data_IF_292388305833
#
_entry.id   IF_292388305833
#
_cell.length_a   1.000
_cell.length_b   1.000
_cell.length_c   1.000
_cell.angle_alpha   90.00
_cell.angle_beta   90.00
_cell.angle_gamma   90.00
#
_symmetry.space_group_name_H-M   'P 1'
#
loop_
_entity.id
_entity.type
_entity.pdbx_description
1 polymer ?
#
# COMPACT_ATOMS: atom_id res chain seq x y z
N UNK A 1 5.29 21.30 -12.58
CA UNK A 1 5.59 20.75 -11.67
C UNK A 1 6.07 18.96 -11.83
N UNK A 2 5.38 18.40 -11.76
CA UNK A 2 5.87 17.04 -12.36
C UNK A 2 6.76 16.84 -13.39
N UNK A 3 6.53 17.54 -14.25
CA UNK A 3 8.65 17.53 -15.13
C UNK A 3 9.95 17.89 -14.21
N UNK A 4 9.71 18.98 -13.51
CA UNK A 4 10.48 19.54 -12.70
C UNK A 4 10.88 18.68 -11.49
N UNK A 5 10.27 18.09 -10.71
CA UNK A 5 10.11 16.27 -9.87
C UNK A 5 11.50 15.73 -10.40
N UNK A 6 10.61 15.14 -11.85
CA UNK A 6 11.52 14.18 -12.40
C UNK A 6 12.89 14.41 -12.85
N UNK A 7 12.70 16.04 -13.30
CA UNK A 7 14.47 16.48 -13.79
C UNK A 7 15.36 16.69 -12.50
N UNK A 8 14.88 16.93 -11.37
CA UNK A 8 15.71 17.33 -10.18
C UNK A 8 16.16 15.75 -9.86
N UNK A 9 15.55 14.69 -10.17
CA UNK A 9 15.71 13.73 -9.50
C UNK A 9 16.36 12.63 -11.00
N UNK A 10 16.64 13.19 -12.06
CA UNK A 10 17.21 12.57 -13.20
C UNK A 10 16.70 11.56 -13.95
N UNK A 11 15.25 11.53 -13.93
CA UNK A 11 14.61 10.39 -14.02
C UNK A 11 13.91 10.88 -15.22
N UNK A 12 13.72 11.97 -16.12
CA UNK A 12 13.08 12.24 -17.36
C UNK A 12 12.74 11.38 -18.65
N UNK A 13 14.23 10.43 -18.79
CA UNK A 13 14.61 9.97 -19.87
C UNK A 13 14.14 8.37 -19.12
N UNK A 14 13.76 7.68 -18.16
CA UNK A 14 13.54 6.80 -17.55
C UNK A 14 12.22 6.49 -17.66
N UNK A 15 11.54 7.67 -16.90
CA UNK A 15 9.97 7.64 -17.25
C UNK A 15 8.88 7.89 -18.45
N UNK A 16 9.86 8.56 -19.44
CA UNK A 16 9.42 9.04 -20.89
C UNK A 16 8.76 10.10 -21.16
N UNK A 17 9.23 11.09 -20.30
CA UNK A 17 8.40 11.89 -20.18
C UNK A 17 7.98 12.99 -21.29
N UNK A 18 8.67 12.88 -22.31
CA UNK A 18 8.57 13.48 -23.93
C UNK A 18 6.81 12.48 -23.82
N UNK A 19 7.11 11.30 -23.85
CA UNK A 19 5.83 10.09 -24.70
C UNK A 19 4.88 10.56 -23.60
N UNK A 20 4.52 10.85 -21.95
CA UNK A 20 3.98 11.15 -21.51
C UNK A 20 3.04 12.62 -21.49
N UNK A 21 4.19 13.25 -22.08
CA UNK A 21 3.71 15.05 -22.22
C UNK A 21 2.76 15.16 -23.53
N UNK A 22 3.19 13.93 -24.63
CA UNK A 22 3.03 13.91 -26.05
C UNK A 22 0.88 13.07 -25.61
N UNK A 23 0.59 12.65 -24.66
CA UNK A 23 -0.45 11.65 -24.29
C UNK A 23 0.09 10.67 -25.47
N UNK A 24 1.10 9.97 -25.99
CA UNK A 24 1.45 8.86 -26.52
C UNK A 24 1.54 7.89 -25.31
N UNK A 25 1.49 7.58 -24.24
CA UNK A 25 2.17 6.88 -23.03
C UNK A 25 1.03 7.87 -22.12
N UNK A 26 0.35 6.48 -21.82
CA UNK A 26 -1.27 6.91 -20.47
C UNK A 26 -0.35 6.71 -19.23
N UNK A 27 0.66 5.64 -18.76
CA UNK A 27 0.94 5.02 -18.08
C UNK A 27 2.72 4.57 -17.73
N UNK A 28 3.12 5.11 -17.23
CA UNK A 28 4.96 5.20 -16.80
C UNK A 28 4.99 4.81 -15.31
N UNK A 29 5.71 3.50 -15.27
CA UNK A 29 6.35 3.14 -13.30
C UNK A 29 8.03 3.47 -13.86
N UNK A 30 8.51 4.38 -12.80
CA UNK A 30 9.58 3.80 -12.49
C UNK A 30 10.11 3.34 -11.13
N UNK A 31 10.88 2.55 -10.97
CA UNK A 31 11.06 2.24 -9.51
C UNK A 31 13.03 2.54 -9.02
N UNK A 32 12.80 3.05 -7.70
CA UNK A 32 13.83 3.91 -7.79
C UNK A 32 14.92 3.10 -7.24
N UNK A 33 14.73 1.76 -6.66
CA UNK A 33 15.24 1.04 -6.45
C UNK A 33 16.40 0.22 -7.43
N UNK A 34 15.99 0.50 -8.69
CA UNK A 34 17.10 0.35 -9.70
C UNK A 34 17.59 1.88 -10.65
N UNK A 35 17.34 2.56 -9.78
CA UNK A 35 17.98 4.39 -10.21
C UNK A 35 19.12 4.58 -9.27
N UNK A 36 20.28 5.70 -10.03
CA UNK A 36 21.03 6.03 -9.45
C UNK A 36 21.07 7.77 -8.35
N UNK A 37 19.51 7.51 -7.83
CA UNK A 37 19.30 8.56 -7.35
C UNK A 37 19.39 8.41 -5.46
N UNK A 38 19.81 9.73 -5.29
CA UNK A 38 20.29 9.45 -3.88
C UNK A 38 19.41 9.74 -2.91
N UNK A 39 19.49 8.55 -1.82
CA UNK A 39 18.44 8.87 -0.85
C UNK A 39 17.78 10.58 -0.44
N UNK A 40 19.55 11.29 0.07
CA UNK A 40 19.29 12.46 0.56
C UNK A 40 18.35 13.65 -0.29
N UNK A 41 18.83 13.42 -1.77
CA UNK A 41 18.09 14.13 -3.00
C UNK A 41 16.53 14.15 -2.59
N UNK A 42 16.28 12.58 -3.04
CA UNK A 42 14.75 12.48 -2.51
C UNK A 42 14.11 13.07 -1.53
N UNK A 43 14.90 12.93 -0.39
CA UNK A 43 13.94 13.12 1.10
C UNK A 43 14.08 14.53 1.16
N UNK A 44 14.99 15.73 0.95
CA UNK A 44 15.10 17.09 0.52
C UNK A 44 14.06 17.69 -0.16
N UNK A 45 14.07 16.60 -1.55
CA UNK A 45 13.06 17.25 -2.34
C UNK A 45 11.70 17.07 -1.91
N UNK A 46 11.16 15.88 -1.18
CA UNK A 46 10.00 15.65 -0.19
C UNK A 46 9.74 16.78 0.64
N UNK A 47 10.56 17.07 1.36
CA UNK A 47 10.50 18.16 2.58
C UNK A 47 10.57 19.50 2.08
N UNK A 48 10.95 19.80 0.53
CA UNK A 48 11.05 21.44 -0.04
C UNK A 48 9.98 21.49 -1.01
N UNK A 49 9.40 20.63 -1.33
CA UNK A 49 8.33 20.62 -2.13
C UNK A 49 6.51 20.78 -1.29
N UNK A 50 6.42 22.38 -1.65
CA UNK A 50 4.87 22.06 -0.79
C UNK A 50 3.84 21.47 -1.45
N UNK A 51 3.34 21.04 -0.29
CA UNK A 51 2.19 19.81 -1.02
C UNK A 51 2.26 18.45 -1.16
N UNK A 52 3.52 18.26 -1.40
CA UNK A 52 4.39 16.95 -1.89
C UNK A 52 4.19 15.78 -0.37
N UNK A 53 3.08 15.07 -0.08
CA UNK A 53 4.00 14.19 0.86
C UNK A 53 3.52 12.37 0.18
N UNK A 54 4.45 11.73 -0.15
CA UNK A 54 3.63 10.04 -0.68
C UNK A 54 3.81 9.50 0.00
N UNK A 55 2.68 9.03 -0.11
CA UNK A 55 1.76 7.59 0.76
C UNK A 55 3.07 6.82 0.95
N UNK A 56 2.40 5.96 1.84
CA UNK A 56 3.14 4.95 2.28
C UNK A 56 1.88 3.84 2.57
N UNK A 57 1.76 3.47 1.89
CA UNK A 57 0.77 2.19 1.93
C UNK A 57 0.56 1.00 2.86
N UNK A 58 -0.42 1.16 3.97
CA UNK A 58 -0.59 -0.04 4.83
C UNK A 58 -1.75 -0.70 5.02
N UNK A 59 -1.88 -1.36 6.02
CA UNK A 59 -3.27 -2.13 6.15
C UNK A 59 -3.96 -1.47 7.16
N UNK A 60 -5.23 -1.76 7.46
CA UNK A 60 -5.90 -1.29 8.50
C UNK A 60 -5.70 -2.70 9.73
N UNK A 61 -5.42 -2.16 10.96
CA UNK A 61 -5.16 -3.32 11.86
C UNK A 61 -4.69 -2.76 13.38
N UNK A 62 -3.62 -3.06 13.60
CA UNK A 62 -2.93 -2.57 15.21
C UNK A 62 -1.43 -1.92 14.12
N UNK A 63 -1.21 -0.35 14.99
CA UNK A 63 -0.01 0.32 14.28
C UNK A 63 0.63 1.51 15.68
N UNK A 64 0.14 0.79 16.95
CA UNK A 64 0.97 1.20 18.12
C UNK A 64 2.11 0.88 18.03
N UNK A 65 2.97 -0.19 17.70
CA UNK A 65 4.22 -0.68 18.06
C UNK A 65 5.06 -0.73 16.74
N UNK A 66 3.65 -0.10 15.76
CA UNK A 66 4.66 0.12 14.01
C UNK A 66 5.25 1.35 14.84
N UNK A 67 4.37 2.38 15.36
CA UNK A 67 4.38 4.06 15.31
C UNK A 67 5.33 4.16 16.21
N UNK A 68 6.04 2.97 17.55
CA UNK A 68 6.78 3.01 18.56
C UNK A 68 8.25 2.82 18.13
N UNK A 69 8.27 2.32 16.93
CA UNK A 69 9.43 1.62 16.30
C UNK A 69 9.59 0.20 16.84
N UNK A 70 9.21 -0.59 17.00
CA UNK A 70 9.05 -1.70 17.95
C UNK A 70 8.31 -3.34 16.96
N UNK A 71 8.59 -2.98 15.85
CA UNK A 71 7.73 -4.12 14.74
C UNK A 71 8.73 -4.29 13.54
N UNK A 72 10.15 -4.75 14.22
CA UNK A 72 11.11 -5.53 13.31
C UNK A 72 11.11 -5.11 11.91
N UNK A 73 10.30 -5.82 11.23
CA UNK A 73 10.94 -5.74 9.92
C UNK A 73 9.76 -4.35 8.68
N UNK A 74 8.57 -3.84 10.10
CA UNK A 74 7.95 -2.94 9.72
C UNK A 74 8.58 -1.51 10.02
N UNK A 75 9.09 -1.50 10.73
CA UNK A 75 10.06 -0.09 11.60
C UNK A 75 10.96 0.70 10.47
N UNK A 76 10.66 0.89 8.84
CA UNK A 76 11.20 1.37 8.00
C UNK A 76 9.37 2.08 7.71
N UNK A 77 8.19 1.58 8.41
CA UNK A 77 7.16 2.51 8.30
C UNK A 77 6.98 3.87 9.49
N UNK A 78 7.68 3.47 10.49
CA UNK A 78 8.11 4.63 11.37
C UNK A 78 8.96 5.43 10.66
N UNK A 79 10.11 5.05 10.18
CA UNK A 79 10.98 5.96 9.31
C UNK A 79 10.63 6.87 8.02
N UNK A 80 9.50 6.18 7.97
CA UNK A 80 9.49 6.87 6.40
C UNK A 80 7.99 8.23 7.18
N UNK A 81 7.06 7.64 7.83
CA UNK A 81 6.07 8.37 8.59
C UNK A 81 6.14 9.23 9.42
N UNK A 82 7.28 8.52 10.50
CA UNK A 82 7.06 9.21 11.90
C UNK A 82 8.50 10.26 11.45
N UNK A 83 9.49 10.44 10.31
CA UNK A 83 9.98 11.63 10.18
C UNK A 83 9.74 12.29 9.19
N UNK A 84 8.38 12.12 8.60
CA UNK A 84 7.32 12.76 7.75
C UNK A 84 8.04 12.93 6.11
N UNK A 85 8.84 12.21 5.71
CA UNK A 85 8.89 11.32 4.32
C UNK A 85 7.53 11.14 3.59
N UNK A 86 6.68 10.59 4.50
CA UNK A 86 5.32 10.42 4.04
C UNK A 86 4.12 10.23 5.04
N UNK A 87 3.38 9.54 4.51
CA UNK A 87 2.31 9.70 5.93
C UNK A 87 1.46 7.78 5.18
N UNK A 88 0.69 7.31 6.28
CA UNK A 88 0.07 6.39 6.16
C UNK A 88 -1.08 6.47 5.45
N UNK A 89 -1.26 5.59 4.46
CA UNK A 89 -2.52 5.72 3.86
C UNK A 89 -3.32 4.39 3.80
N UNK A 90 -4.14 4.17 4.47
CA UNK A 90 -4.50 3.24 5.02
C UNK A 90 -5.34 2.03 3.99
N UNK A 91 -5.28 0.94 3.41
CA UNK A 91 -6.26 0.35 2.72
C UNK A 91 -6.48 -0.59 3.43
N UNK A 92 -7.85 -0.66 2.79
CA UNK A 92 -8.86 -1.03 4.50
C UNK A 92 -9.24 -2.39 3.98
N UNK A 93 -9.36 -2.39 2.53
CA UNK A 93 -10.07 -3.82 1.94
C UNK A 93 -8.85 -4.99 2.32
N UNK A 94 -8.83 -5.47 3.42
CA UNK A 94 -7.87 -6.48 4.29
C UNK A 94 -8.73 -7.40 4.29
N UNK A 95 -8.51 -8.77 5.10
CA UNK A 95 -9.08 -9.51 5.85
C UNK A 95 -8.52 -9.93 7.18
N UNK A 96 -9.55 -10.17 8.18
CA UNK A 96 -8.96 -10.77 9.63
C UNK A 96 -8.43 -11.84 9.48
N UNK A 97 -6.89 -12.07 10.17
CA UNK A 97 -6.31 -13.04 10.81
C UNK A 97 -7.12 -14.39 11.00
N UNK A 98 -6.62 -15.79 10.34
CA UNK A 98 -7.57 -17.14 10.64
C UNK A 98 -6.44 -18.01 11.13
N UNK A 99 -6.83 -19.26 11.58
CA UNK A 99 -6.34 -20.48 12.02
C UNK A 99 -6.06 -21.00 10.82
N UNK A 100 -6.61 -20.88 9.58
CA UNK A 100 -5.98 -20.93 8.37
C UNK A 100 -4.79 -19.90 7.56
N UNK A 101 -4.20 -20.57 6.53
CA UNK A 101 -3.55 -19.16 5.44
C UNK A 101 -4.22 -18.31 4.83
N UNK A 102 -3.85 -16.85 4.46
CA UNK A 102 -4.59 -16.21 4.22
C UNK A 102 -5.54 -15.29 4.37
N UNK A 103 -5.34 -14.52 5.68
CA UNK A 103 -6.05 -13.81 6.83
C UNK A 103 -4.37 -12.70 6.64
N UNK A 104 -4.23 -11.40 7.38
CA UNK A 104 -3.31 -10.80 7.44
C UNK A 104 -2.70 -10.57 8.84
N UNK A 105 -1.80 -11.35 8.60
CA UNK A 105 -1.01 -12.15 9.89
C UNK A 105 -0.16 -10.76 9.91
N UNK A 106 0.03 -9.42 9.62
CA UNK A 106 0.84 -8.54 9.53
C UNK A 106 0.43 -7.88 10.74
N UNK A 107 -0.79 -7.16 10.22
CA UNK A 107 -1.15 -6.69 10.67
C UNK A 107 -2.60 -6.59 11.92
N UNK A 108 -2.45 -8.02 11.89
CA UNK A 108 -3.66 -8.50 12.48
C UNK A 108 -4.92 -8.00 12.58
N UNK A 109 -5.74 -7.49 12.18
CA UNK A 109 -7.14 -6.69 12.33
C UNK A 109 -8.17 -7.57 13.23
N UNK A 110 -7.96 -8.68 13.03
CA UNK A 110 -9.11 -9.45 14.03
C UNK A 110 -8.70 -9.38 15.57
N UNK A 111 -7.61 -8.96 15.90
CA UNK A 111 -7.63 -9.21 17.07
C UNK A 111 -6.57 -6.92 17.91
N UNK A 112 -6.49 -7.16 18.74
CA UNK A 112 -5.83 -5.57 19.39
C UNK A 112 -4.28 -6.25 19.98
N UNK A 113 -3.50 -5.96 19.54
CA UNK A 113 -1.99 -6.21 20.31
C UNK A 113 -1.98 -4.50 21.12
N UNK A 114 -1.11 -5.06 22.50
CA UNK A 114 -0.80 -4.01 23.14
C UNK A 114 0.36 -4.60 24.02
N UNK A 115 1.13 -3.33 24.01
CA UNK A 115 2.82 -3.94 24.46
C UNK A 115 3.41 -5.27 24.07
N UNK A 116 3.10 -5.91 22.98
CA UNK A 116 3.43 -7.18 22.40
C UNK A 116 2.56 -8.48 22.83
N UNK A 117 1.17 -8.10 23.79
CA UNK A 117 0.32 -9.08 23.92
C UNK A 117 -0.97 -8.98 23.27
N UNK A 118 -1.22 -10.53 22.19
CA UNK A 118 -2.16 -10.32 21.70
C UNK A 118 -4.01 -10.65 22.34
N UNK A 119 -4.92 -9.61 22.18
CA UNK A 119 -6.24 -10.55 22.45
C UNK A 119 -6.78 -10.06 21.27
N UNK A 120 -7.34 -11.62 21.53
CA UNK A 120 -8.37 -11.65 20.33
C UNK A 120 -9.63 -11.24 19.93
N UNK A 121 -10.13 -10.51 19.40
CA UNK A 121 -11.71 -9.66 19.27
C UNK A 121 -12.83 -11.21 19.01
N UNK A 122 -13.83 -10.86 19.63
CA UNK A 122 -15.13 -11.83 19.09
C UNK A 122 -15.79 -10.79 18.06
N UNK A 123 -15.79 -11.79 16.72
CA UNK A 123 -16.12 -11.23 15.38
C UNK A 123 -17.31 -11.69 14.81
N UNK A 124 -18.47 -10.56 14.44
CA UNK A 124 -19.58 -10.74 13.96
C UNK A 124 -20.14 -10.02 12.66
N UNK A 125 -20.81 -11.19 11.74
CA UNK A 125 -20.97 -10.48 10.35
C UNK A 125 -22.63 -10.97 10.46
N UNK A 126 -22.96 -10.50 9.10
CA UNK A 126 -24.94 -10.46 9.03
C UNK A 126 -24.87 -11.95 8.63
N UNK A 127 -26.00 -12.09 8.80
CA UNK A 127 -25.96 -13.52 8.62
C UNK A 127 -27.47 -13.84 7.68
N UNK A 128 -27.77 -12.41 7.26
CA UNK A 128 -29.10 -11.64 6.31
C UNK A 128 -30.29 -11.90 7.25
N UNK A 129 -30.14 -11.86 8.70
CA UNK A 129 -31.00 -11.58 9.17
C UNK A 129 -30.64 -10.91 10.73
N UNK A 130 -29.53 -10.94 10.97
CA UNK A 130 -29.00 -10.85 12.62
C UNK A 130 -27.62 -10.55 12.33
N UNK A 131 -27.00 -10.09 12.84
CA UNK A 131 -25.20 -10.37 13.48
C UNK A 131 -25.04 -11.19 14.19
N UNK A 132 -24.66 -11.85 13.68
CA UNK A 132 -24.20 -13.59 14.34
C UNK A 132 -22.90 -13.77 15.06
N UNK A 133 -21.91 -13.74 15.68
CA UNK A 133 -20.56 -14.58 15.87
C UNK A 133 -20.03 -15.42 15.32
N UNK A 134 -19.08 -15.33 14.24
CA UNK A 134 -18.39 -16.04 13.59
C UNK A 134 -16.90 -16.87 14.33
N UNK A 135 -16.79 -17.84 13.87
CA UNK A 135 -15.63 -18.53 14.84
C UNK A 135 -14.19 -17.92 13.34
N UNK A 136 -13.20 -18.16 14.24
CA UNK A 136 -11.86 -17.48 13.32
C UNK A 136 -11.33 -19.00 12.65
N UNK A 137 -11.83 -19.73 11.76
CA UNK A 137 -11.78 -21.10 11.06
C UNK A 137 -11.50 -20.78 9.29
N UNK A 138 -12.03 -19.42 8.91
CA UNK A 138 -11.49 -18.37 7.80
C UNK A 138 -11.35 -17.19 8.44
N UNK A 139 -10.58 -16.42 7.46
CA UNK A 139 -10.13 -14.85 7.17
C UNK A 139 -11.83 -13.91 6.78
N UNK A 140 -12.18 -12.95 7.24
CA UNK A 140 -13.11 -12.45 6.82
C UNK A 140 -12.65 -10.67 6.82
N UNK A 141 -13.81 -10.50 5.44
CA UNK A 141 -13.44 -9.10 5.03
C UNK A 141 -14.23 -8.05 5.88
N UNK A 142 -12.59 -7.11 6.28
CA UNK A 142 -12.38 -6.39 7.62
C UNK A 142 -13.77 -5.30 7.89
N UNK A 143 -14.26 -4.66 6.32
CA UNK A 143 -14.89 -3.75 6.17
C UNK A 143 -16.48 -4.26 6.63
N UNK A 144 -16.75 -5.75 6.72
CA UNK A 144 -17.94 -6.33 7.10
C UNK A 144 -18.13 -6.97 8.15
N UNK A 145 -17.06 -6.83 9.36
CA UNK A 145 -16.86 -7.38 10.76
C UNK A 145 -17.13 -6.10 11.41
N UNK A 146 -18.43 -6.82 12.68
CA UNK A 146 -18.42 -5.93 14.01
C UNK A 146 -17.67 -7.11 14.85
N UNK A 147 -16.86 -6.37 15.72
CA UNK A 147 -16.35 -6.60 17.21
C UNK A 147 -17.70 -6.24 18.27
N UNK A 148 -17.21 -7.22 19.64
CA UNK A 148 -18.15 -6.43 21.27
C UNK A 148 -17.07 -5.18 21.51
N UNK A 149 -17.98 -4.01 21.95
CA UNK A 149 -16.84 -3.36 22.66
C UNK A 149 -17.50 -2.66 24.07
N UNK A 150 -17.61 -3.15 25.01
CA UNK A 150 -17.91 -3.10 25.82
C UNK A 150 -19.54 -3.51 26.18
N UNK A 151 -20.41 -4.34 25.40
CA UNK A 151 -21.66 -4.78 25.37
C UNK A 151 -22.48 -4.49 24.30
N UNK A 152 -21.68 -4.04 22.79
CA UNK A 152 -22.07 -3.29 21.87
C UNK A 152 -21.43 -3.56 20.69
N UNK A 153 -22.02 -3.88 19.60
CA UNK A 153 -21.56 -3.94 18.23
C UNK A 153 -20.95 -2.83 17.50
N UNK A 154 -19.74 -3.15 17.72
CA UNK A 154 -18.77 -1.91 16.65
C UNK A 154 -18.36 -2.38 16.05
N UNK A 155 -18.45 -1.55 14.31
CA UNK A 155 -17.21 -1.62 13.22
C UNK A 155 -15.98 -1.70 13.75
N UNK A 156 -15.12 -2.85 13.18
CA UNK A 156 -14.28 -3.74 13.16
C UNK A 156 -13.46 -2.19 13.11
N UNK A 157 -13.50 -1.48 11.46
CA UNK A 157 -13.01 -0.59 10.94
C UNK A 157 -12.88 0.78 12.37
N UNK A 158 -13.86 0.90 12.91
CA UNK A 158 -14.02 2.15 14.00
C UNK A 158 -13.17 1.64 14.71
N UNK A 159 -12.78 0.53 15.51
CA UNK A 159 -12.44 0.00 16.53
C UNK A 159 -10.86 0.80 16.48
N UNK A 160 -10.06 0.29 15.36
CA UNK A 160 -9.13 0.42 14.68
C UNK A 160 -8.34 1.71 14.18
N UNK A 161 -9.28 2.28 13.89
CA UNK A 161 -9.10 3.75 13.06
C UNK A 161 -9.24 4.60 14.20
N UNK A 162 -10.24 4.36 15.21
CA UNK A 162 -9.83 5.46 16.53
C UNK A 162 -8.82 5.62 17.10
N UNK A 163 -7.99 4.13 17.38
CA UNK A 163 -6.64 4.28 18.02
C UNK A 163 -5.51 4.39 16.92
N UNK A 164 -5.82 4.03 15.86
CA UNK A 164 -4.86 4.80 14.67
C UNK A 164 -4.64 6.30 14.64
N UNK A 165 -5.50 7.14 14.77
CA UNK A 165 -5.69 8.34 14.86
C UNK A 165 -5.45 9.00 15.97
N UNK A 166 -5.44 8.12 17.30
CA UNK A 166 -5.04 8.70 18.68
C UNK A 166 -3.50 8.74 19.03
N UNK A 167 -2.56 7.94 17.82
CA UNK A 167 -1.57 8.01 17.45
C UNK A 167 -0.44 9.23 17.47
N UNK A 168 -0.02 10.29 18.12
CA UNK A 168 0.34 11.21 18.13
C UNK A 168 1.51 11.66 17.43
N UNK A 169 1.58 12.54 16.04
CA UNK A 169 2.72 12.43 15.63
C UNK A 169 2.73 11.86 13.78
N UNK A 170 1.52 11.22 13.70
CA UNK A 170 1.30 10.33 12.41
C UNK A 170 -0.10 11.12 12.06
N UNK A 171 0.02 10.92 10.57
CA UNK A 171 -0.99 11.56 9.80
C UNK A 171 -2.14 10.49 8.81
N UNK A 172 -2.59 9.41 9.92
CA UNK A 172 -3.51 8.50 9.38
C UNK A 172 -4.22 8.83 8.10
N UNK A 173 -4.77 8.79 7.14
CA UNK A 173 -5.33 8.83 6.08
C UNK A 173 -6.15 7.13 5.64
N UNK A 174 -7.36 7.40 5.04
CA UNK A 174 -7.90 6.96 4.59
C UNK A 174 -7.89 6.52 3.24
N UNK A 175 -7.24 5.55 2.14
CA UNK A 175 -7.30 5.63 0.57
C UNK A 175 -9.13 5.81 0.58
N UNK A 176 -9.78 5.14 1.18
CA UNK A 176 -11.34 5.14 0.42
C UNK A 176 -12.06 6.68 0.71
N UNK A 177 -11.22 7.22 1.13
CA UNK A 177 -11.72 8.87 1.95
C UNK A 177 -12.10 9.87 0.49
N UNK A 178 -10.60 9.53 -0.59
CA UNK A 178 -10.55 10.26 -1.72
C UNK A 178 -11.57 10.01 -2.73
N UNK A 179 -11.71 8.48 -2.59
CA UNK A 179 -12.71 8.04 -3.81
C UNK A 179 -14.36 8.28 -3.34
N UNK A 180 -14.65 7.89 -2.11
CA UNK A 180 -16.27 8.36 -1.87
C UNK A 180 -15.98 9.88 -1.79
N UNK A 181 -15.24 10.52 -1.74
CA UNK A 181 -15.75 12.14 -1.82
C UNK A 181 -15.51 12.81 -3.50
N UNK A 182 -15.16 12.01 -4.28
CA UNK A 182 -15.19 12.22 -5.67
C UNK A 182 -16.03 10.94 -6.50
N UNK A 183 -17.18 10.10 -5.52
CA UNK A 183 -17.89 8.92 -5.94
C UNK A 183 -18.78 9.46 -7.37
N UNK A 184 -19.28 10.59 -7.71
CA UNK A 184 -19.97 10.55 -9.38
C UNK A 184 -18.65 10.32 -10.50
N UNK A 185 -17.48 11.00 -9.91
CA UNK A 185 -16.40 10.55 -10.99
C UNK A 185 -15.92 9.26 -11.47
N UNK A 186 -15.65 8.52 -9.81
CA UNK A 186 -15.40 7.54 -9.77
C UNK A 186 -16.41 6.13 -10.74
N UNK A 187 -17.39 6.34 -10.30
CA UNK A 187 -18.70 5.93 -11.10
C UNK A 187 -18.82 5.98 -12.00
N UNK A 188 -18.50 7.01 -13.14
CA UNK A 188 -18.80 7.51 -14.31
C UNK A 188 -17.20 6.92 -14.83
N UNK A 189 -16.21 6.89 -14.31
CA UNK A 189 -15.07 6.10 -14.97
C UNK A 189 -15.07 4.57 -14.79
N UNK A 190 -15.37 3.91 -13.94
CA UNK A 190 -15.99 2.77 -13.92
C UNK A 190 -17.23 2.27 -14.96
N UNK A 191 -18.04 3.01 -15.08
CA UNK A 191 -18.82 2.90 -16.34
C UNK A 191 -18.29 2.73 -17.87
N UNK A 192 -17.14 3.59 -17.63
CA UNK A 192 -16.56 3.67 -19.16
C UNK A 192 -15.48 2.52 -19.20
N UNK A 193 -14.44 2.21 -18.14
CA UNK A 193 -13.99 1.15 -17.89
C UNK A 193 -14.58 -0.26 -18.33
N UNK A 194 -15.55 -0.59 -17.94
CA UNK A 194 -17.02 -1.81 -17.79
C UNK A 194 -17.12 -2.07 -19.16
N UNK A 195 -17.66 -0.52 -19.78
CA UNK A 195 -17.97 -1.23 -21.18
C UNK A 195 -17.14 -1.53 -22.23
N UNK A 196 -15.78 -0.48 -22.13
CA UNK A 196 -14.68 -1.08 -22.60
C UNK A 196 -14.38 -2.39 -22.59
N UNK A 197 -14.19 -3.15 -21.29
CA UNK A 197 -14.15 -4.54 -21.11
C UNK A 197 -14.43 -4.94 -21.68
N UNK A 198 -15.73 -4.95 -21.81
CA UNK A 198 -16.90 -5.77 -21.92
C UNK A 198 -17.06 -5.75 -23.55
N UNK A 199 -16.09 -4.87 -24.64
CA UNK A 199 -16.11 -4.62 -26.05
C UNK A 199 -15.19 -5.37 -26.04
N UNK A 200 -13.98 -5.75 -25.70
CA UNK A 200 -12.70 -6.67 -25.95
C UNK A 200 -12.79 -8.13 -26.26
N UNK A 201 -11.83 -8.49 -27.02
CA UNK A 201 -11.52 -10.11 -27.51
C UNK A 201 -12.16 -10.88 -26.38
N UNK A 202 -11.27 -10.52 -24.88
CA UNK A 202 -10.95 -10.98 -23.78
C UNK A 202 -11.79 -10.44 -22.81
N UNK A 203 -13.20 -10.07 -22.19
CA UNK A 203 -13.91 -9.60 -21.31
C UNK A 203 -13.10 -9.86 -19.95
N UNK A 204 -13.55 -11.47 -19.56
CA UNK A 204 -13.35 -11.70 -18.30
C UNK A 204 -11.96 -11.30 -18.00
N UNK A 205 -10.93 -11.89 -18.74
CA UNK A 205 -9.61 -11.31 -17.93
C UNK A 205 -9.45 -9.49 -17.53
N UNK A 206 -10.06 -8.78 -18.83
CA UNK A 206 -10.08 -7.07 -18.14
C UNK A 206 -11.10 -6.88 -16.97
N UNK A 207 -12.31 -7.34 -17.18
CA UNK A 207 -13.02 -7.51 -15.96
C UNK A 207 -12.09 -7.15 -14.64
N UNK A 208 -11.42 -8.87 -14.53
CA UNK A 208 -10.47 -9.57 -13.79
C UNK A 208 -9.93 -8.42 -12.93
N UNK A 209 -9.44 -7.66 -13.92
CA UNK A 209 -8.75 -6.56 -14.06
C UNK A 209 -8.78 -4.81 -12.87
N UNK A 210 -10.09 -5.35 -13.19
CA UNK A 210 -11.15 -4.15 -12.19
C UNK A 210 -11.39 -4.30 -11.18
N UNK A 211 -12.38 -5.77 -11.30
CA UNK A 211 -12.99 -6.32 -9.69
C UNK A 211 -12.56 -7.49 -9.97
N UNK A 212 -11.36 -7.51 -8.78
CA UNK A 212 -11.08 -9.08 -8.51
C UNK A 212 -11.88 -10.29 -7.36
N UNK A 213 -12.11 -9.54 -6.77
CA UNK A 213 -12.97 -10.16 -5.98
C UNK A 213 -14.73 -9.71 -5.74
N UNK A 214 -15.31 -11.06 -4.95
CA UNK A 214 -16.75 -10.89 -4.32
C UNK A 214 -16.35 -10.83 -3.03
N UNK A 215 -17.22 -10.12 -2.36
CA UNK A 215 -17.86 -10.23 -0.66
C UNK A 215 -18.73 -10.57 -0.47
N UNK A 216 -19.54 -11.19 0.40
CA UNK A 216 -20.81 -11.87 0.87
C UNK A 216 -20.80 -10.60 1.87
N UNK A 217 -22.00 -10.74 2.38
CA UNK A 217 -22.62 -10.00 3.38
C UNK A 217 -22.10 -11.02 4.99
N UNK A 218 -22.11 -12.27 4.73
CA UNK A 218 -21.06 -12.70 5.76
C UNK A 218 -19.85 -12.35 6.01
N UNK A 219 -19.23 -11.90 5.38
CA UNK A 219 -17.78 -11.21 5.39
C UNK A 219 -17.25 -12.67 4.72
N UNK A 220 -17.75 -13.35 3.75
CA UNK A 220 -16.63 -14.32 2.85
C UNK A 220 -16.64 -13.58 1.79
N UNK A 221 -15.23 -13.24 1.47
CA UNK A 221 -14.64 -12.72 0.32
C UNK A 221 -13.65 -13.47 -0.29
N UNK A 222 -13.69 -13.53 -1.71
CA UNK A 222 -13.45 -14.93 -2.64
C UNK A 222 -13.11 -14.09 -3.61
N UNK A 223 -12.17 -14.79 -4.79
CA UNK A 223 -11.61 -14.36 -6.20
C UNK A 223 -12.80 -15.14 -6.83
N UNK A 224 -13.68 -13.99 -8.02
CA UNK A 224 -14.45 -13.49 -8.67
C UNK A 224 -14.76 -13.96 -10.11
N UNK A 225 -15.07 -14.14 -10.71
CA UNK A 225 -15.66 -14.17 -12.58
C UNK A 225 -17.06 -13.05 -12.24
N UNK A 226 -16.69 -12.08 -12.88
CA UNK A 226 -17.13 -10.78 -13.36
C UNK A 226 -17.78 -11.06 -14.70
N UNK A 227 -18.73 -11.29 -15.06
CA UNK A 227 -19.36 -11.76 -17.04
C UNK A 227 -20.20 -10.78 -17.18
N UNK A 228 -19.78 -10.33 -18.57
CA UNK A 228 -21.05 -9.53 -18.97
C UNK A 228 -22.19 -10.75 -19.41
N UNK A 229 -23.10 -9.43 -18.77
CA UNK A 229 -24.93 -10.51 -19.13
C UNK A 229 -26.14 -9.79 -19.34
N UNK A 230 -26.14 -9.60 -20.80
CA UNK A 230 -27.15 -8.76 -21.39
C UNK A 230 -26.32 -7.35 -21.31
N UNK A 231 -27.24 -6.28 -20.96
CA UNK A 231 -27.23 -5.12 -20.57
C UNK A 231 -26.64 -4.79 -18.89
N UNK A 232 -26.37 -5.99 -18.27
CA UNK A 232 -26.12 -5.74 -17.13
C UNK A 232 -24.49 -6.91 -17.14
N UNK A 233 -23.87 -7.15 -15.52
CA UNK A 233 -23.19 -7.79 -15.19
C UNK A 233 -23.37 -9.06 -14.20
N UNK A 234 -23.11 -10.15 -14.12
CA UNK A 234 -23.26 -11.18 -13.23
C UNK A 234 -21.75 -11.48 -12.65
N UNK A 235 -21.66 -11.29 -10.78
CA UNK A 235 -20.82 -11.26 -9.81
C UNK A 235 -21.60 -12.33 -9.12
N UNK A 236 -20.45 -13.68 -9.16
CA UNK A 236 -20.99 -14.66 -8.35
C UNK A 236 -22.41 -15.14 -8.56
N UNK A 237 -23.19 -15.31 -9.41
CA UNK A 237 -24.43 -15.56 -8.92
C UNK A 237 -25.47 -14.53 -9.27
N UNK A 238 -24.46 -13.00 -8.52
CA UNK A 238 -25.70 -12.04 -8.20
C UNK A 238 -25.97 -11.21 -9.64
N UNK A 239 -26.86 -10.92 -10.12
CA UNK A 239 -27.02 -9.96 -11.48
C UNK A 239 -27.01 -8.58 -11.19
N UNK A 240 -26.19 -7.56 -11.22
CA UNK A 240 -26.19 -5.92 -11.55
C UNK A 240 -27.13 -5.55 -13.24
N UNK A 241 -27.67 -4.80 -13.10
CA UNK A 241 -29.08 -4.88 -14.49
C UNK A 241 -28.14 -3.97 -14.94
N UNK A 242 -27.35 -2.84 -14.66
CA UNK A 242 -26.37 -2.12 -15.92
C UNK A 242 -24.88 -1.91 -15.17
N UNK A 243 -23.88 -1.47 -16.19
CA UNK A 243 -22.56 -0.85 -15.51
C UNK A 243 -22.47 -0.12 -14.46
N UNK A 244 -23.64 0.79 -14.44
CA UNK A 244 -24.11 1.74 -13.84
C UNK A 244 -24.18 1.41 -12.06
N UNK A 245 -25.14 0.27 -12.01
CA UNK A 245 -25.59 -0.54 -10.83
C UNK A 245 -24.70 -1.11 -10.08
N UNK A 246 -23.29 -1.31 -10.91
CA UNK A 246 -22.38 -2.19 -10.76
C UNK A 246 -21.36 -1.31 -10.00
N UNK A 247 -21.06 -0.04 -11.06
CA UNK A 247 -20.05 0.69 -10.60
C UNK A 247 -20.85 1.89 -9.05
N UNK A 248 -21.86 2.05 -8.67
CA UNK A 248 -22.81 2.50 -7.70
C UNK A 248 -22.63 1.19 -6.24
N UNK A 249 -22.36 -0.26 -6.89
CA UNK A 249 -22.47 -0.79 -5.75
C UNK A 249 -20.83 -1.06 -5.27
N UNK A 250 -19.86 -0.77 -6.09
CA UNK A 250 -18.33 -0.26 -5.52
C UNK A 250 -18.02 0.34 -4.55
N UNK A 251 -19.05 1.31 -4.51
CA UNK A 251 -19.26 2.45 -3.31
C UNK A 251 -19.57 1.34 -2.06
N UNK A 252 -19.92 0.52 -1.78
CA UNK A 252 -20.46 0.30 -0.96
C UNK A 252 -19.55 -0.28 0.39
N UNK A 253 -18.62 -1.09 -0.50
CA UNK A 253 -17.51 -1.42 0.63
C UNK A 253 -16.41 -0.29 0.72
N UNK A 254 -16.36 0.87 -0.23
CA UNK A 254 -15.75 1.81 0.32
C UNK A 254 -16.21 2.64 1.42
N UNK A 255 -17.39 2.75 1.60
CA UNK A 255 -18.34 2.70 2.75
C UNK A 255 -18.48 2.68 3.67
N UNK A 256 -18.35 1.39 3.82
CA UNK A 256 -18.27 0.38 5.10
C UNK A 256 -16.64 0.56 5.58
N UNK A 257 -16.20 1.34 4.72
CA UNK A 257 -14.41 1.81 5.70
C UNK A 257 -15.09 3.66 6.06
N UNK A 258 -15.35 4.31 5.40
CA UNK A 258 -15.18 5.98 5.41
C UNK A 258 -16.07 6.10 6.50
N UNK A 259 -17.74 5.39 6.27
CA UNK A 259 -18.83 5.23 6.95
C UNK A 259 -19.42 4.30 7.48
N UNK A 260 -18.50 3.43 8.18
CA UNK A 260 -19.44 2.12 8.70
C UNK A 260 -20.69 2.10 9.16
N UNK A 261 -21.02 3.17 10.18
CA UNK A 261 -22.38 3.15 10.85
C UNK A 261 -23.15 3.08 9.63
N UNK A 262 -23.27 4.12 9.12
CA UNK A 262 -24.40 4.10 7.81
C UNK A 262 -24.26 2.56 7.14
N UNK A 263 -23.35 2.20 6.99
CA UNK A 263 -23.02 1.03 5.93
C UNK A 263 -23.84 0.05 6.70
N UNK A 264 -23.57 -0.26 7.93
CA UNK A 264 -24.47 -1.11 8.97
C UNK A 264 -25.80 -1.03 9.06
N UNK A 265 -26.14 0.25 9.50
CA UNK A 265 -27.70 0.53 9.10
C UNK A 265 -28.41 0.26 7.73
N UNK A 266 -27.90 0.00 6.90
CA UNK A 266 -27.99 -0.56 5.69
C UNK A 266 -27.98 -1.77 4.98
N UNK A 267 -27.66 -2.53 5.50
CA UNK A 267 -27.02 -4.08 5.31
C UNK A 267 -28.01 -5.13 4.82
N UNK A 268 -29.31 -4.48 5.54
CA UNK A 268 -30.77 -5.55 5.25
C UNK A 268 -31.01 -5.33 3.92
N UNK A 269 -30.80 -4.32 3.48
CA UNK A 269 -31.48 -3.67 1.93
C UNK A 269 -30.24 -3.87 0.76
N UNK A 270 -29.14 -4.21 1.06
CA UNK A 270 -27.57 -4.03 -0.04
C UNK A 270 -27.83 -5.42 -0.74
N UNK A 271 -27.37 -5.27 -1.70
CA UNK A 271 -27.09 -6.90 -2.39
C UNK A 271 -26.16 -7.79 -1.47
N UNK A 272 -26.16 -9.20 -2.21
CA UNK A 272 -26.22 -10.02 -1.05
C UNK A 272 -24.55 -10.55 -1.25
N UNK A 273 -24.17 -9.94 -2.57
CA UNK A 273 -22.76 -9.46 -3.00
C UNK A 273 -22.38 -8.72 -3.32
N UNK A 274 -21.21 -7.90 -3.02
CA UNK A 274 -20.68 -6.69 -3.46
C UNK A 274 -18.93 -6.63 -4.24
N UNK A 275 -18.94 -6.11 -5.15
CA UNK A 275 -17.80 -5.85 -6.17
C UNK A 275 -16.68 -5.22 -5.23
N UNK A 276 -15.47 -5.54 -5.27
CA UNK A 276 -13.66 -5.54 -4.24
C UNK A 276 -13.47 -5.00 -5.84
N UNK A 277 -12.60 -3.83 -5.69
CA UNK A 277 -11.82 -3.25 -6.66
C UNK A 277 -10.19 -4.04 -7.00
N UNK A 278 -9.94 -4.03 -7.64
CA UNK A 278 -8.61 -4.71 -7.80
C UNK A 278 -7.51 -4.05 -7.27
N UNK A 279 -6.52 -4.25 -6.80
CA UNK A 279 -5.53 -3.72 -6.35
C UNK A 279 -4.55 -2.54 -7.89
N UNK A 280 -4.56 -3.59 -8.88
CA UNK A 280 -4.23 -2.57 -9.81
C UNK A 280 -5.00 -1.63 -10.01
N UNK A 281 -6.44 -1.66 -10.18
CA UNK A 281 -7.30 -0.55 -9.98
C UNK A 281 -6.74 0.61 -9.04
N UNK A 282 -6.91 0.06 -7.47
CA UNK A 282 -6.70 1.09 -6.65
C UNK A 282 -5.22 1.74 -6.88
N UNK A 283 -4.04 1.37 -7.44
CA UNK A 283 -2.94 1.66 -7.65
C UNK A 283 -3.03 3.04 -8.35
N UNK A 284 -3.99 2.72 -9.35
CA UNK A 284 -3.84 4.04 -10.77
C UNK A 284 -5.08 5.29 -9.80
N UNK A 285 -5.71 4.24 -9.19
CA UNK A 285 -7.00 5.66 -8.16
C UNK A 285 -5.99 6.08 -7.45
N UNK A 286 -4.95 5.68 -6.61
CA UNK A 286 -4.35 6.54 -5.85
C UNK A 286 -3.02 7.61 -6.42
N UNK A 287 -2.78 7.19 -7.83
CA UNK A 287 -1.65 8.07 -8.46
C UNK A 287 -3.05 9.31 -9.11
N UNK A 288 -4.75 9.13 -9.35
CA UNK A 288 -5.09 9.61 -10.56
C UNK A 288 -5.89 10.55 -9.00
N UNK A 289 -6.27 10.33 -8.21
CA UNK A 289 -6.99 11.22 -7.07
C UNK A 289 -6.07 12.02 -6.10
N UNK A 290 -4.55 11.98 -6.58
CA UNK A 290 -3.64 12.87 -6.01
C UNK A 290 -3.34 12.87 -4.33
N UNK A 291 -3.28 11.21 -4.05
CA UNK A 291 -2.81 11.22 -2.70
C UNK A 291 -1.35 11.44 -2.49
N UNK A 292 -0.67 11.51 -3.09
CA UNK A 292 0.98 12.05 -3.06
C UNK A 292 1.21 13.54 -2.85
N UNK A 293 -0.64 14.11 -2.74
CA UNK A 293 -0.94 15.93 -2.15
C UNK A 293 -2.00 15.54 -1.70
N UNK A 294 -1.77 15.12 0.05
CA UNK A 294 -3.55 14.75 0.66
C UNK A 294 -3.65 15.83 1.51
N UNK A 295 -3.01 17.33 1.00
CA UNK A 295 -3.49 18.58 1.21
C UNK A 295 -4.55 19.16 0.17
N UNK A 296 -4.69 18.74 -1.07
CA UNK A 296 -4.95 18.53 -2.29
C UNK A 296 -6.53 17.82 -1.90
N UNK A 297 -7.79 18.22 -2.74
CA UNK A 297 -8.74 17.90 -3.22
C UNK A 297 -9.37 17.50 -4.27
N UNK A 298 -9.62 16.16 -4.73
CA UNK A 298 -9.60 15.91 -6.13
C UNK A 298 -8.76 15.38 -7.29
N UNK A 299 -8.79 15.61 -8.12
CA UNK A 299 -7.59 14.98 -9.25
C UNK A 299 -6.57 16.12 -8.85
N UNK A 300 -5.58 15.64 -8.81
CA UNK A 300 -4.28 17.78 -9.19
C UNK A 300 -4.24 17.86 -10.22
N UNK A 301 -3.84 19.46 -10.74
CA UNK A 301 -3.94 20.20 -11.28
C UNK A 301 -2.47 20.03 -12.22
N UNK A 302 -1.73 18.95 -11.95
CA UNK A 302 -0.60 18.68 -12.75
C UNK A 302 -0.91 18.11 -14.79
N UNK A 303 -0.24 19.01 -15.21
CA UNK A 303 0.19 18.97 -16.21
C UNK A 303 1.54 19.12 -16.88
N UNK A 304 2.09 18.71 -17.58
CA UNK A 304 1.02 17.49 -18.95
C UNK A 304 0.77 16.42 -18.50
N UNK A 305 1.28 15.89 -17.40
CA UNK A 305 1.31 14.30 -16.42
C UNK A 305 1.22 14.87 -14.89
N UNK A 306 1.00 13.42 -14.14
CA UNK A 306 0.76 13.57 -13.07
C UNK A 306 2.09 12.44 -12.49
N UNK A 307 2.75 13.13 -11.17
CA UNK A 307 4.26 12.51 -10.78
C UNK A 307 3.68 12.41 -9.30
N UNK A 308 3.54 10.70 -9.27
CA UNK A 308 2.86 10.19 -8.00
C UNK A 308 3.96 9.27 -7.43
N UNK A 309 4.42 9.81 -6.77
CA UNK A 309 5.79 9.44 -6.26
C UNK A 309 5.06 8.52 -4.87
N UNK A 310 5.88 7.18 -4.50
CA UNK A 310 4.67 6.32 -3.73
C UNK A 310 5.41 5.04 -2.72
N UNK A 311 5.35 5.41 -1.42
CA UNK A 311 6.61 4.50 -0.84
C UNK A 311 5.47 2.88 -0.10
N UNK A 312 6.34 2.00 -1.36
CA UNK A 312 6.21 0.69 -1.48
C UNK A 312 6.68 -0.05 -0.64
N UNK A 313 6.20 -0.99 0.10
CA UNK A 313 7.00 -2.10 1.19
C UNK A 313 7.29 -3.09 0.69
N UNK A 314 7.50 -4.10 1.35
CA UNK A 314 9.00 -4.90 0.85
C UNK A 314 8.10 -6.03 -0.22
N UNK A 315 6.89 -6.27 0.07
CA UNK A 315 6.18 -6.72 -1.36
C UNK A 315 6.04 -6.27 -2.39
N UNK A 316 5.65 -4.78 -2.09
CA UNK A 316 5.20 -4.33 -3.49
C UNK A 316 6.59 -3.51 -4.07
N UNK A 317 7.51 -2.92 -3.76
CA UNK A 317 8.66 -2.55 -4.30
C UNK A 317 10.26 -3.87 -4.27
N UNK A 318 10.00 -4.43 -3.43
CA UNK A 318 10.97 -5.21 -2.83
C UNK A 318 12.42 -4.44 -3.17
N UNK A 319 13.55 -5.30 -3.39
CA UNK A 319 14.71 -4.98 -3.13
C UNK A 319 15.77 -5.62 -4.65
N UNK A 320 15.51 -4.40 -5.56
CA UNK A 320 16.41 -4.95 -7.10
C UNK A 320 17.67 -5.01 -6.58
N UNK A 321 18.88 -5.95 -7.26
CA UNK A 321 18.00 -6.68 -8.81
C UNK A 321 17.82 -7.58 -7.90
N UNK A 322 18.13 -8.30 -6.91
CA UNK A 322 17.96 -9.69 -6.50
C UNK A 322 16.43 -10.10 -6.23
N UNK A 323 15.94 -8.82 -5.42
CA UNK A 323 14.37 -9.32 -5.17
C UNK A 323 13.55 -7.95 -5.86
N UNK A 324 12.80 -9.01 -6.65
CA UNK A 324 11.72 -7.86 -7.93
C UNK A 324 10.12 -7.93 -6.62
N UNK A 325 9.78 -6.39 -6.12
CA UNK A 325 8.58 -6.48 -5.72
C UNK A 325 7.22 -6.61 -6.97
N UNK A 326 6.38 -6.89 -6.61
CA UNK A 326 5.30 -7.22 -7.86
C UNK A 326 5.05 -6.04 -8.81
N UNK A 327 5.04 -4.73 -8.33
CA UNK A 327 4.95 -3.47 -8.88
C UNK A 327 5.21 -3.70 -10.28
N UNK A 328 6.85 -3.67 -10.73
CA UNK A 328 7.16 -3.61 -11.78
C UNK A 328 7.38 -4.50 -12.99
N UNK A 329 6.17 -5.80 -12.15
CA UNK A 329 6.74 -6.86 -13.12
C UNK A 329 5.54 -6.82 -14.40
N UNK A 330 5.64 -6.89 -15.79
CA UNK A 330 5.20 -7.05 -17.21
C UNK A 330 3.73 -6.92 -16.62
N UNK A 331 3.33 -8.15 -15.99
CA UNK A 331 1.95 -8.65 -15.78
C UNK A 331 1.38 -7.80 -15.25
N UNK A 332 1.65 -6.79 -14.71
CA UNK A 332 1.00 -5.44 -13.87
C UNK A 332 1.27 -4.48 -14.56
N UNK A 333 2.16 -4.05 -14.93
CA UNK A 333 2.33 -2.52 -16.06
C UNK A 333 1.07 -2.81 -17.10
N UNK A 334 1.11 -3.61 -17.85
CA UNK A 334 0.31 -3.84 -18.75
C UNK A 334 -1.36 -3.52 -18.69
N UNK A 335 -1.61 -3.99 -17.46
CA UNK A 335 -3.15 -4.00 -16.91
C UNK A 335 -2.89 -2.32 -16.41
N UNK A 336 -2.05 -2.03 -15.81
CA UNK A 336 -2.39 -0.77 -15.40
C UNK A 336 -2.55 0.40 -16.64
N UNK A 337 -1.50 0.41 -17.82
CA UNK A 337 -1.62 0.93 -18.88
C UNK A 337 -3.01 0.81 -19.29
N UNK A 338 -3.51 -0.22 -19.05
CA UNK A 338 -5.17 -0.57 -20.28
C UNK A 338 -5.91 0.04 -19.35
N UNK A 339 -5.87 0.21 -18.17
CA UNK A 339 -6.80 0.55 -17.31
C UNK A 339 -6.91 1.94 -17.54
N UNK A 340 -5.47 2.59 -17.52
CA UNK A 340 -5.24 4.77 -17.28
C UNK A 340 -5.38 4.68 -19.27
N UNK A 341 -5.31 4.21 -19.94
CA UNK A 341 -5.58 4.44 -21.62
C UNK A 341 -6.92 5.20 -21.56
N UNK A 342 -7.34 4.50 -20.90
CA UNK A 342 -9.20 5.13 -22.18
C UNK A 342 -9.62 6.67 -20.43
N UNK A 343 -9.06 6.29 -19.12
CA UNK A 343 -9.75 7.42 -18.41
C UNK A 343 -8.82 8.52 -19.01
N UNK A 344 -7.35 8.49 -19.38
CA UNK A 344 -7.05 9.65 -20.29
C UNK A 344 -7.88 10.01 -21.43
N UNK A 345 -8.18 9.50 -21.66
CA UNK A 345 -8.38 9.16 -23.53
C UNK A 345 -9.89 10.16 -23.19
N UNK A 346 -11.11 9.07 -22.06
CA UNK A 346 -12.68 9.75 -22.19
C UNK A 346 -12.90 10.72 -21.16
N UNK A 347 -11.51 11.28 -20.35
CA UNK A 347 -12.11 12.68 -19.10
C UNK A 347 -10.99 13.09 -18.91
N UNK A 348 -11.30 14.82 -19.71
CA UNK A 348 -10.43 16.04 -19.67
C UNK A 348 -9.47 15.87 -18.13
N UNK A 349 -10.13 15.93 -17.46
CA UNK A 349 -9.62 16.14 -16.04
C UNK A 349 -8.54 14.95 -15.50
N UNK A 350 -8.34 13.73 -16.34
CA UNK A 350 -7.41 13.32 -16.13
C UNK A 350 -6.00 13.23 -17.22
N UNK A 351 -5.11 13.74 -16.64
CA UNK A 351 -3.67 13.53 -17.04
C UNK A 351 -2.99 11.91 -17.35
N UNK A 352 -2.18 11.64 -18.13
CA UNK A 352 -1.12 10.50 -18.07
C UNK A 352 -0.32 10.55 -16.86
N UNK A 353 -0.14 9.28 -16.28
CA UNK A 353 0.70 9.27 -14.60
C UNK A 353 2.45 8.27 -15.39
N UNK A 354 2.78 8.87 -14.57
CA UNK A 354 4.05 8.80 -13.67
C UNK A 354 3.95 8.29 -12.30
N UNK A 355 4.40 7.15 -12.44
CA UNK A 355 4.58 6.12 -11.19
C UNK A 355 5.98 6.31 -10.48
N UNK A 356 5.89 6.97 -9.46
CA UNK A 356 7.55 6.81 -9.17
C UNK A 356 7.58 6.05 -7.62
N UNK A 357 7.93 4.06 -7.92
CA UNK A 357 7.76 3.75 -6.55
C UNK A 357 9.27 3.52 -6.32
N UNK A 358 9.02 4.20 -4.62
CA UNK A 358 10.20 4.53 -3.82
C UNK A 358 10.10 3.23 -2.75
N UNK A 359 11.23 2.43 -2.88
CA UNK A 359 11.40 0.83 -2.06
C UNK A 359 11.65 1.45 -0.67
N UNK A 360 10.84 1.63 0.49
CA UNK A 360 10.37 1.84 1.75
C UNK A 360 11.16 0.44 2.76
N UNK A 361 11.55 -0.33 2.41
CA UNK A 361 12.32 -1.19 2.63
C UNK A 361 14.10 -1.25 3.28
N UNK A 362 14.54 0.05 2.45
CA UNK A 362 15.68 0.63 2.78
C UNK A 362 15.69 1.34 3.40
N UNK A 363 14.91 2.31 4.45
CA UNK A 363 15.05 2.31 5.72
C UNK A 363 15.34 1.25 6.80
N UNK A 364 15.09 -0.17 6.55
CA UNK A 364 15.56 -0.97 7.04
C UNK A 364 16.93 -1.20 7.64
N UNK A 365 17.74 -0.40 6.67
CA UNK A 365 18.88 0.38 7.10
C UNK A 365 19.30 0.94 8.44
N UNK A 366 18.40 1.52 8.75
CA UNK A 366 17.80 2.94 10.15
C UNK A 366 18.06 2.12 10.92
N UNK A 367 18.92 1.93 12.05
CA UNK A 367 18.49 0.56 13.00
C UNK A 367 17.36 1.86 14.52
N UNK A 368 17.24 1.26 15.07
CA UNK A 368 16.54 2.26 16.37
C UNK A 368 17.86 2.79 17.17
N UNK A 369 16.93 4.11 17.93
CA UNK A 369 18.09 4.58 18.88
C UNK A 369 18.44 4.40 19.80
N UNK A 370 18.10 2.88 20.34
CA UNK A 370 18.65 2.04 21.46
C UNK A 370 19.89 1.20 21.16
N UNK A 371 20.14 1.23 19.78
CA UNK A 371 20.94 0.26 19.37
C UNK A 371 22.60 0.79 18.26
N UNK A 372 22.53 2.12 19.38
CA UNK A 372 23.41 2.70 18.59
C UNK A 372 24.89 2.24 17.71
N UNK A 373 25.58 1.04 18.29
CA UNK A 373 26.79 0.54 17.95
C UNK A 373 26.07 -0.02 16.50
N UNK A 374 24.50 -0.32 16.27
CA UNK A 374 24.25 -1.00 15.08
C UNK A 374 24.60 0.05 13.72
N UNK A 375 24.35 1.59 14.48
CA UNK A 375 24.52 2.83 13.40
C UNK A 375 25.64 2.81 12.61
N UNK A 376 27.09 2.89 14.02
CA UNK A 376 28.26 2.90 13.71
C UNK A 376 28.86 1.83 12.76
N UNK A 377 28.30 0.58 12.88
CA UNK A 377 28.86 -0.66 11.88
C UNK A 377 28.28 -0.43 10.42
N UNK A 378 27.10 0.07 10.36
CA UNK A 378 26.14 0.16 9.57
C UNK A 378 26.95 1.65 8.81
N UNK A 379 27.42 2.21 9.64
CA UNK A 379 28.46 3.52 8.76
C UNK A 379 29.18 3.42 8.12
N UNK A 380 30.44 1.82 8.64
CA UNK A 380 31.51 1.71 7.95
C UNK A 380 30.86 0.86 6.60
N UNK A 381 29.52 -0.19 6.68
CA UNK A 381 29.27 -0.56 5.53
C UNK A 381 29.08 0.34 4.53
N UNK A 382 28.70 1.74 4.42
CA UNK A 382 28.23 2.10 3.62
C UNK A 382 29.06 2.87 2.90
N UNK A 383 30.51 3.02 4.01
CA UNK A 383 31.55 4.01 3.17
C UNK A 383 32.20 2.84 2.27
N UNK A 384 32.12 1.96 2.74
CA UNK A 384 32.63 0.45 1.57
C UNK A 384 31.93 0.38 -0.02
N UNK A 385 30.45 0.18 0.24
CA UNK A 385 29.61 0.51 -0.40
C UNK A 385 29.74 1.18 -1.47
N UNK A 386 29.53 2.52 -0.84
CA UNK A 386 29.83 4.19 -1.53
C UNK A 386 31.06 4.35 -2.47
N UNK A 387 32.30 3.31 -1.88
CA UNK A 387 33.85 3.68 -2.92
C UNK A 387 33.86 2.87 -3.67
N UNK A 388 32.41 1.68 -4.44
CA UNK A 388 32.06 0.91 -5.25
C UNK A 388 31.39 2.03 -6.03
N UNK A 389 31.12 0.74 -7.70
CA UNK A 389 29.96 1.54 -8.35
C UNK A 389 28.59 0.58 -7.91
N UNK A 390 27.91 1.48 -8.48
CA UNK A 390 26.32 0.73 -7.94
C UNK A 390 26.16 -0.40 -8.23
N UNK A 391 26.32 -0.94 -9.45
CA UNK A 391 26.49 -2.55 -9.84
C UNK A 391 26.95 -3.64 -8.58
N UNK A 392 28.36 -3.17 -8.55
CA UNK A 392 29.07 -3.79 -7.21
C UNK A 392 29.00 -3.84 -6.02
N UNK A 393 27.82 -2.60 -5.71
CA UNK A 393 27.40 -2.79 -4.46
C UNK A 393 26.76 -4.07 -3.45
N UNK A 394 26.05 -4.58 -3.78
CA UNK A 394 25.86 -5.98 -3.28
C UNK A 394 26.75 -6.65 -3.04
N UNK A 395 27.71 -7.37 -4.51
CA UNK A 395 28.46 -8.48 -3.81
C UNK A 395 29.55 -7.45 -3.03
N UNK A 396 29.88 -6.00 -2.46
CA UNK A 396 30.68 -5.97 -1.86
C UNK A 396 30.10 -6.02 -0.34
N UNK A 397 28.92 -6.10 0.00
CA UNK A 397 27.63 -5.64 0.78
C UNK A 397 28.19 -6.98 1.32
N UNK A 398 27.66 -7.86 0.79
CA UNK A 398 27.53 -9.08 1.14
C UNK A 398 29.50 -9.85 1.70
N UNK A 399 30.06 -9.35 1.29
CA UNK A 399 31.55 -9.41 1.55
C UNK A 399 32.01 -9.25 2.83
N UNK A 400 31.10 -8.10 3.46
CA UNK A 400 31.49 -7.41 4.13
C UNK A 400 30.94 -7.55 5.30
N UNK A 401 29.55 -7.83 5.07
CA UNK A 401 28.25 -8.51 6.23
C UNK A 401 29.02 -9.94 6.83
N UNK A 402 29.43 -11.06 5.78
CA UNK A 402 30.17 -11.93 6.16
C UNK A 402 31.00 -11.80 7.13
N UNK A 403 31.50 -10.96 7.65
CA UNK A 403 32.89 -10.79 8.48
C UNK A 403 32.92 -9.32 9.60
N UNK A 404 31.33 -8.90 9.27
CA UNK A 404 30.63 -8.11 10.23
C UNK A 404 30.32 -8.51 11.63
N UNK A 405 31.29 -8.48 12.02
CA UNK A 405 30.07 -9.00 13.59
C UNK A 405 29.63 -7.77 14.55
N UNK A 406 28.50 -8.51 15.52
CA UNK A 406 28.33 -7.15 16.64
C UNK A 406 26.99 -6.22 16.54
N UNK A 407 26.14 -7.06 15.35
CA UNK A 407 25.01 -6.19 14.70
C UNK A 407 24.09 -6.86 16.42
N UNK A 408 22.82 -6.04 16.48
CA UNK A 408 21.80 -6.40 16.95
C UNK A 408 21.28 -7.31 16.63
N UNK A 409 20.65 -8.49 17.39
CA UNK A 409 19.94 -9.36 17.20
C UNK A 409 18.11 -8.51 16.71
N UNK A 410 18.19 -7.41 16.89
CA UNK A 410 16.48 -7.02 16.39
C UNK A 410 17.14 -5.99 14.94
N UNK A 411 17.97 -5.51 14.94
CA UNK A 411 18.99 -5.20 13.23
C UNK A 411 18.46 -5.85 12.66
N UNK A 412 18.89 -7.44 12.74
CA UNK A 412 19.12 -8.61 12.24
C UNK A 412 17.79 -9.12 11.75
N UNK A 413 16.95 -9.41 13.10
CA UNK A 413 15.86 -9.64 12.90
C UNK A 413 15.03 -8.88 11.91
N UNK A 414 15.45 -7.61 11.27
CA UNK A 414 14.92 -7.02 10.25
C UNK A 414 14.29 -7.56 8.88
N UNK A 415 15.57 -8.26 8.46
CA UNK A 415 15.74 -8.82 7.43
C UNK A 415 15.35 -10.49 7.03
N UNK A 416 14.94 -11.31 8.01
CA UNK A 416 14.35 -12.36 8.34
C UNK A 416 13.43 -12.20 7.23
N UNK A 417 12.99 -13.59 6.97
CA UNK A 417 11.57 -14.02 6.36
C UNK A 417 10.56 -13.97 7.56
N UNK A 418 9.40 -14.10 6.96
CA UNK A 418 8.31 -13.41 7.98
C UNK A 418 8.20 -12.10 7.95
N UNK A 419 6.57 -11.76 8.80
CA UNK A 419 6.90 -10.23 8.58
C UNK A 419 5.58 -9.99 9.55
N UNK A 420 5.31 -9.33 10.33
CA UNK A 420 4.55 -8.80 11.31
C UNK A 420 4.55 -7.76 12.63
N UNK A 421 3.50 -7.38 12.95
CA UNK A 421 3.81 -6.90 14.47
C UNK A 421 4.37 -8.45 15.47
N UNK A 422 5.44 -7.75 15.78
CA UNK A 422 5.93 -9.17 17.17
C UNK A 422 4.61 -9.05 18.18
N UNK A 423 4.49 -10.18 18.47
CA UNK A 423 3.79 -10.34 19.56
C UNK A 423 4.05 -11.96 20.79
N UNK A 424 5.32 -11.69 20.87
CA UNK A 424 6.16 -12.17 21.46
C UNK A 424 5.50 -11.96 22.84
N UNK A 425 4.82 -10.90 23.49
CA UNK A 425 4.78 -10.75 24.64
C UNK A 425 6.26 -10.24 25.51
N UNK A 426 7.06 -9.63 24.50
CA UNK A 426 8.41 -9.23 25.00
C UNK A 426 8.17 -7.98 24.79
N UNK A 427 7.99 -6.73 26.13
CA UNK A 427 8.41 -5.74 25.67
C UNK A 427 9.40 -5.23 25.48
N UNK A 428 9.59 -4.35 24.50
CA UNK A 428 10.61 -3.56 24.04
C UNK A 428 10.90 -2.23 24.03
N UNK A 429 11.40 -1.18 24.91
CA UNK A 429 11.66 0.14 24.60
C UNK A 429 10.78 0.79 23.09
N UNK A 430 10.51 1.95 23.24
CA UNK A 430 10.35 2.84 21.87
C UNK A 430 11.64 3.11 21.55
N UNK A 431 11.38 3.59 20.39
CA UNK A 431 12.89 3.72 19.57
C UNK A 431 12.46 4.75 18.35
N UNK A 432 13.34 5.59 17.99
CA UNK A 432 13.24 6.01 16.69
C UNK A 432 14.64 5.50 15.96
N UNK A 433 14.01 5.53 14.76
CA UNK A 433 15.02 5.13 13.38
C UNK A 433 16.26 6.10 13.48
N UNK A 434 16.75 5.33 13.23
CA UNK A 434 18.53 6.65 13.08
C UNK A 434 19.27 6.20 11.65
N UNK A 435 18.84 7.11 11.20
CA UNK A 435 20.15 7.16 9.46
C UNK A 435 21.29 7.27 10.35
N UNK A 436 21.96 6.05 10.00
CA UNK A 436 23.49 5.59 9.66
C UNK A 436 24.46 7.02 9.13
N UNK A 437 25.52 7.12 9.56
CA UNK A 437 26.27 8.17 8.43
C UNK A 437 26.75 7.78 7.34
N UNK A 438 26.63 8.39 6.24
CA UNK A 438 26.45 8.00 4.51
C UNK A 438 25.06 7.35 4.17
N UNK A 439 24.24 7.43 4.99
CA UNK A 439 23.09 6.73 4.47
C UNK A 439 22.47 7.72 3.78
N UNK A 440 22.09 8.84 3.62
CA UNK A 440 21.42 10.12 2.84
C UNK A 440 22.14 10.15 1.57
N UNK A 441 23.66 9.62 1.39
CA UNK A 441 24.71 9.45 0.41
C UNK A 441 24.42 8.56 -0.83
N UNK A 442 23.77 7.49 -0.16
CA UNK A 442 23.97 6.07 -1.16
C UNK A 442 22.62 6.33 -2.16
N UNK A 443 22.59 5.95 -2.91
CA UNK A 443 21.87 5.74 -4.07
C UNK A 443 20.55 4.95 -3.50
N UNK A 444 19.45 4.73 -4.13
CA UNK A 444 18.24 3.65 -3.58
C UNK A 444 18.79 2.41 -4.74
N UNK A 445 19.81 2.41 -5.26
CA UNK A 445 20.30 1.20 -6.02
C UNK A 445 21.14 0.49 -5.10
N UNK A 446 22.36 1.08 -4.19
CA UNK A 446 23.07 0.35 -3.68
C UNK A 446 22.38 0.43 -2.21
N UNK A 447 21.38 1.23 -1.50
CA UNK A 447 20.70 0.87 -0.18
C UNK A 447 20.04 -0.19 -0.85
N UNK A 448 19.27 -0.32 -1.71
CA UNK A 448 18.27 -1.73 -2.40
C UNK A 448 19.13 -3.04 -2.17
N UNK A 449 20.76 -2.75 -2.73
CA UNK A 449 21.57 -4.32 -2.69
C UNK A 449 21.49 -4.62 -1.11
N UNK A 450 22.05 -3.72 -0.62
CA UNK A 450 22.16 -3.87 0.78
C UNK A 450 21.37 -4.63 1.44
N UNK A 451 20.36 -4.29 1.22
CA UNK A 451 19.38 -4.68 2.26
C UNK A 451 18.98 -6.23 1.49
N UNK A 452 19.24 -6.46 0.00
CA UNK A 452 19.19 -7.60 -0.40
C UNK A 452 20.30 -8.66 -0.12
N UNK A 453 21.68 -7.93 0.68
CA UNK A 453 22.61 -8.97 0.64
C UNK A 453 22.05 -8.96 2.33
N UNK A 454 21.73 -8.63 3.05
CA UNK A 454 21.31 -8.26 4.14
C UNK A 454 20.18 -9.48 4.72
N UNK A 455 19.50 -9.65 3.12
CA UNK A 455 18.12 -10.82 3.38
C UNK A 455 18.77 -12.15 3.16
N UNK A 456 19.97 -12.07 2.20
CA UNK A 456 20.88 -13.51 2.00
C UNK A 456 21.46 -14.12 2.89
N UNK A 457 22.61 -13.17 3.93
CA UNK A 457 23.15 -13.34 5.00
C UNK A 457 21.86 -13.92 6.68
N UNK A 458 20.83 -13.91 6.21
CA UNK A 458 19.90 -13.80 7.51
C UNK A 458 18.71 -14.74 7.31
N UNK A 459 18.86 -15.47 5.88
CA UNK A 459 18.23 -16.49 5.90
C UNK A 459 17.67 -17.94 6.86
#
# INVERSE_FOLDING_TARGET
MSERILRELGLSAVAGTDELAARAKSFSPVHLGTQDVRIGTLLDLVHREEGLLPPRTGHLGNWEDIALGRSGPMDFNTAVCGAGHGYPLIYGFTRTEADTEGGDDVYLPGSLVEGGVRRMLPLYTWDGRRFALRDRGRPLFCPLVQTDVDGQLTPLVDVHWQRMVSITGYRFEQWATSLVANAPLLVDMLCALFAQAAAEDNPARLLSELISHAVRLDGEVGRCDLVPDGDGYLLDGHRYPSARALAEAVLLPLRALTEPRWFFSQIATMPPVLPVVSLLLTNVLFALFGDHRPDESGIPAEGPFITHLHWGARAMAGCPPRRSGYFGRRSRVRPMRSITTPLVRDFPEVSPICFVLLPAPVFMLCPPSTSPKDAELLAGLFRSVRAVRPEAAYDTALAQLASLGGLSDYLLGRFRSGSGVPHTGEPREPAVPVEPEGFRDLTFRQASSIVAAFEEVTV
#
